data_IF_618914329750
#
_entry.id   IF_618914329750
#
_cell.length_a   1.000
_cell.length_b   1.000
_cell.length_c   1.000
_cell.angle_alpha   90.00
_cell.angle_beta   90.00
_cell.angle_gamma   90.00
#
_symmetry.space_group_name_H-M   'P 1'
#
loop_
_entity.id
_entity.type
_entity.pdbx_description
1 polymer ?
#
# COMPACT_ATOMS: atom_id res chain seq x y z
N UNK A 1 -9.12 6.46 -13.63
CA UNK A 1 -8.99 5.29 -12.89
C UNK A 1 -8.11 5.11 -11.79
N UNK A 2 -8.56 5.09 -10.76
CA UNK A 2 -8.18 4.52 -9.18
C UNK A 2 -8.07 3.77 -9.00
N UNK A 3 -6.86 3.43 -8.35
CA UNK A 3 -6.44 2.14 -7.46
C UNK A 3 -6.17 2.46 -6.07
N UNK A 4 -6.53 1.65 -4.77
CA UNK A 4 -6.83 1.67 -3.27
C UNK A 4 -6.35 0.90 -2.93
N UNK A 5 -5.13 0.52 -1.93
CA UNK A 5 -4.57 -0.06 -0.91
C UNK A 5 -5.36 0.55 0.30
N UNK A 6 -5.59 0.05 1.60
CA UNK A 6 -5.88 0.35 3.04
C UNK A 6 -4.77 -0.64 3.76
N UNK A 7 -4.00 0.32 4.66
CA UNK A 7 -3.28 -0.91 5.47
C UNK A 7 -3.53 -0.43 6.94
N UNK A 8 -3.11 -1.07 7.82
CA UNK A 8 -3.66 -0.91 9.08
C UNK A 8 -2.20 -1.39 9.95
N UNK A 9 -1.66 -0.42 11.09
CA UNK A 9 -1.33 -0.95 12.56
C UNK A 9 -2.35 -1.15 13.55
N UNK A 10 -1.85 -2.16 14.16
CA UNK A 10 -2.20 -2.03 15.30
C UNK A 10 -1.73 -1.93 16.78
N UNK A 11 -1.47 -1.06 17.85
CA UNK A 11 -0.70 -1.04 18.63
C UNK A 11 -1.03 -2.11 19.67
N UNK A 12 -1.98 -2.47 19.58
CA UNK A 12 -2.19 -3.46 20.58
C UNK A 12 -2.44 -3.07 22.19
N UNK A 13 -2.89 -1.95 21.89
CA UNK A 13 -3.33 -1.29 23.32
C UNK A 13 -4.17 -0.24 23.06
N UNK A 14 -4.11 1.27 23.89
CA UNK A 14 -5.50 1.51 24.26
C UNK A 14 -4.71 3.01 22.85
N UNK A 15 -4.02 3.20 21.94
CA UNK A 15 -3.88 3.86 20.81
C UNK A 15 -4.93 3.54 19.55
N UNK A 16 -5.81 4.46 19.11
CA UNK A 16 -6.31 4.23 17.92
C UNK A 16 -5.33 3.57 16.60
N UNK A 17 -5.17 2.87 16.29
CA UNK A 17 -4.62 2.07 14.92
C UNK A 17 -4.44 3.43 14.24
N UNK A 18 -3.48 3.10 13.61
CA UNK A 18 -2.46 4.17 12.55
C UNK A 18 -3.35 3.30 10.97
N UNK A 19 -3.91 4.72 10.18
CA UNK A 19 -4.15 3.93 8.73
C UNK A 19 -3.24 4.42 7.95
N UNK A 20 -2.88 4.14 6.92
CA UNK A 20 -2.40 4.21 5.83
C UNK A 20 -3.29 3.84 4.66
N UNK A 21 -3.52 4.62 3.77
CA UNK A 21 -4.42 4.39 2.29
C UNK A 21 -3.32 4.74 1.57
N UNK A 22 -2.91 4.34 0.35
CA UNK A 22 -2.40 4.36 -0.62
C UNK A 22 -3.05 4.40 -2.11
N UNK A 23 -3.12 5.32 -2.86
CA UNK A 23 -4.00 5.21 -3.72
C UNK A 23 -2.94 5.82 -5.09
N UNK A 24 -3.28 4.70 -6.29
CA UNK A 24 -2.48 5.27 -7.78
C UNK A 24 -3.70 5.71 -8.52
N UNK A 25 -3.32 7.11 -9.07
CA UNK A 25 -4.45 7.68 -10.13
C UNK A 25 -3.73 7.36 -11.33
N UNK A 26 -4.00 7.06 -12.31
CA UNK A 26 -3.66 6.77 -13.89
C UNK A 26 -4.64 7.61 -14.44
N UNK A 27 -3.60 8.53 -15.08
CA UNK A 27 -3.96 10.40 -15.79
C UNK A 27 -3.55 10.45 -16.98
N UNK A 28 -4.75 9.75 -18.00
CA UNK A 28 -3.42 9.89 -19.47
C UNK A 28 -3.54 11.09 -20.10
N UNK A 29 -2.15 11.51 -20.65
CA UNK A 29 -1.94 13.00 -21.43
C UNK A 29 -1.25 13.38 -20.30
N UNK A 30 -1.25 13.32 -19.24
CA UNK A 30 -0.85 14.41 -17.91
C UNK A 30 1.04 14.15 -18.55
N UNK A 31 1.77 15.29 -18.09
CA UNK A 31 3.40 15.01 -18.03
C UNK A 31 3.73 13.95 -17.18
N UNK A 32 2.98 13.83 -15.76
CA UNK A 32 2.74 12.61 -14.62
C UNK A 32 1.69 12.07 -15.04
N UNK A 33 1.65 10.87 -16.04
CA UNK A 33 0.37 10.23 -15.80
C UNK A 33 0.05 9.38 -14.81
N UNK A 34 1.04 9.08 -13.72
CA UNK A 34 0.81 8.29 -13.00
C UNK A 34 0.97 8.98 -11.18
N UNK A 35 0.28 9.32 -10.88
CA UNK A 35 0.24 9.58 -9.33
C UNK A 35 -0.29 8.37 -8.11
N UNK A 36 1.15 8.49 -7.55
CA UNK A 36 0.97 7.85 -5.98
C UNK A 36 0.94 8.63 -4.70
N UNK A 37 -0.16 8.51 -4.36
CA UNK A 37 -0.53 9.39 -2.87
C UNK A 37 -0.66 9.08 -1.78
N UNK A 38 0.19 8.58 -0.71
CA UNK A 38 0.22 7.99 0.57
C UNK A 38 -0.57 8.95 1.59
N UNK A 39 -1.72 8.87 2.80
CA UNK A 39 -2.42 9.36 3.88
C UNK A 39 -1.69 8.36 4.52
N UNK A 40 -0.92 8.85 5.79
CA UNK A 40 -0.76 7.86 6.94
C UNK A 40 -1.49 9.04 8.29
N UNK A 41 -2.13 8.66 8.99
CA UNK A 41 -3.04 9.10 10.13
C UNK A 41 -3.54 7.94 11.39
N UNK A 42 -3.88 8.58 12.28
CA UNK A 42 -5.10 7.65 13.36
C UNK A 42 -5.93 8.15 12.75
N UNK A 43 -7.27 7.25 13.14
CA UNK A 43 -8.32 7.02 12.53
C UNK A 43 -9.17 8.33 13.68
N UNK A 44 -9.50 9.19 13.19
CA UNK A 44 -10.46 10.83 13.77
C UNK A 44 -9.08 11.46 13.54
N UNK A 45 -7.82 11.40 13.07
CA UNK A 45 -6.87 12.64 13.44
C UNK A 45 -6.89 13.39 12.27
N UNK A 46 -5.67 13.94 12.14
CA UNK A 46 -5.21 14.94 10.81
C UNK A 46 -4.26 13.77 10.32
N UNK A 47 -3.80 14.05 8.98
CA UNK A 47 -3.14 13.08 8.05
C UNK A 47 -2.12 13.57 7.82
N UNK A 48 -1.30 13.08 7.42
CA UNK A 48 0.51 13.23 6.79
C UNK A 48 0.28 12.98 5.42
N UNK A 49 -0.02 13.64 4.55
CA UNK A 49 -0.13 12.88 2.96
C UNK A 49 1.13 13.15 2.01
N UNK A 50 2.01 12.40 1.46
CA UNK A 50 2.67 12.70 0.51
C UNK A 50 2.19 12.06 -1.00
N UNK A 51 2.93 12.60 -2.26
CA UNK A 51 2.74 12.24 -3.21
C UNK A 51 3.56 12.33 -4.25
N UNK A 52 3.88 11.20 -5.22
CA UNK A 52 4.86 11.17 -5.81
C UNK A 52 4.19 10.89 -7.43
N UNK A 53 4.65 11.95 -8.20
CA UNK A 53 4.11 12.08 -9.48
C UNK A 53 5.11 10.90 -10.78
N UNK A 54 4.54 10.06 -11.42
CA UNK A 54 5.65 9.39 -12.01
C UNK A 54 5.32 9.05 -13.58
N UNK A 55 6.09 8.54 -14.22
CA UNK A 55 5.71 8.75 -15.65
C UNK A 55 5.38 7.44 -16.23
N UNK A 56 5.62 6.34 -15.51
CA UNK A 56 5.61 4.88 -16.10
C UNK A 56 4.63 4.45 -15.13
N UNK A 57 3.47 2.94 -15.88
CA UNK A 57 3.00 2.25 -14.54
C UNK A 57 4.18 1.48 -13.45
N UNK A 58 5.57 1.11 -14.22
CA UNK A 58 6.69 0.50 -13.91
C UNK A 58 7.20 1.43 -12.53
N UNK A 59 7.14 2.37 -12.71
CA UNK A 59 7.93 3.42 -11.82
C UNK A 59 6.94 3.23 -10.60
N UNK A 60 5.62 3.65 -10.90
CA UNK A 60 4.22 3.73 -10.35
C UNK A 60 4.47 2.26 -9.16
N UNK A 61 4.25 1.20 -9.37
CA UNK A 61 4.39 -0.29 -9.50
C UNK A 61 5.18 -0.51 -8.15
N UNK A 62 6.69 0.25 -8.61
CA UNK A 62 7.97 -0.19 -8.03
C UNK A 62 7.78 1.09 -6.82
N UNK A 63 7.15 2.58 -6.58
CA UNK A 63 7.34 2.98 -5.82
C UNK A 63 6.28 2.47 -4.58
N UNK A 64 5.08 1.97 -5.21
CA UNK A 64 4.16 1.46 -4.28
C UNK A 64 4.48 0.00 -3.30
N UNK A 65 5.36 -0.74 -4.18
CA UNK A 65 6.26 -1.67 -3.15
C UNK A 65 6.76 -1.16 -2.05
N UNK A 66 7.97 -0.55 -2.74
CA UNK A 66 8.92 -0.01 -1.55
C UNK A 66 7.96 0.47 -0.31
N UNK A 67 6.83 1.34 -0.48
CA UNK A 67 5.71 1.84 0.68
C UNK A 67 5.56 0.96 1.60
N UNK A 68 4.66 -0.22 0.58
CA UNK A 68 4.29 -1.22 0.83
C UNK A 68 5.37 -2.18 1.94
N UNK A 69 6.25 -2.52 1.42
CA UNK A 69 7.50 -3.07 1.86
C UNK A 69 7.39 -2.43 3.65
N UNK A 70 7.92 -1.23 3.34
CA UNK A 70 8.54 -0.43 4.60
C UNK A 70 7.11 -0.46 5.48
N UNK A 71 6.35 -0.43 5.19
CA UNK A 71 5.00 -0.12 5.83
C UNK A 71 5.00 -1.46 7.06
N UNK A 72 5.26 -2.82 6.03
CA UNK A 72 5.09 -3.76 6.67
C UNK A 72 5.77 -4.07 7.99
N UNK A 73 7.06 -3.57 7.51
CA UNK A 73 8.22 -3.93 8.11
C UNK A 73 7.82 -3.02 9.99
N UNK A 74 7.22 -1.77 9.52
CA UNK A 74 6.66 -1.19 10.97
C UNK A 74 5.16 -2.04 11.46
N UNK A 75 4.87 -3.01 11.21
CA UNK A 75 3.73 -3.59 11.20
C UNK A 75 2.12 -3.57 10.83
N UNK A 76 2.04 -3.06 9.68
CA UNK A 76 1.03 -2.27 9.06
C UNK A 76 0.85 -3.90 8.15
N UNK A 77 -0.38 -3.95 8.13
CA UNK A 77 -1.20 -5.17 7.43
C UNK A 77 -2.24 -4.29 6.28
N UNK A 78 -1.96 -5.07 4.98
CA UNK A 78 -3.34 -4.78 4.14
C UNK A 78 -4.72 -5.16 4.46
N UNK A 79 -5.51 -4.39 4.79
CA UNK A 79 -6.59 -5.11 4.87
C UNK A 79 -7.92 -4.65 3.99
N UNK A 80 -7.88 -3.84 3.29
CA UNK A 80 -8.28 -4.04 1.74
C UNK A 80 -7.90 -3.11 0.25
N UNK A 81 -7.83 -3.75 -0.55
CA UNK A 81 -7.35 -3.62 -1.76
C UNK A 81 -8.46 -3.73 -2.85
N UNK A 82 -8.40 -2.47 -3.67
CA UNK A 82 -9.30 -2.38 -4.87
C UNK A 82 -8.96 -4.21 -5.40
N UNK A 83 -10.30 -3.81 -6.48
CA UNK A 83 -10.01 -5.73 -7.08
C UNK A 83 -9.22 -5.98 -8.30
N UNK A 84 -9.08 -4.92 -9.08
CA UNK A 84 -8.12 -5.27 -10.18
C UNK A 84 -6.58 -4.01 -10.16
N UNK A 85 -6.02 -3.93 -8.24
CA UNK A 85 -5.03 -3.45 -8.29
C UNK A 85 -3.90 -3.81 -9.02
N UNK A 86 -2.93 -3.64 -9.63
CA UNK A 86 -1.83 -3.82 -10.27
C UNK A 86 -1.01 -4.38 -9.28
N UNK A 87 -0.78 -4.19 -8.00
CA UNK A 87 0.36 -4.85 -7.09
C UNK A 87 -0.99 -6.38 -6.46
N UNK A 88 -2.54 -6.85 -6.70
CA UNK A 88 -2.71 -7.77 -6.23
C UNK A 88 -1.70 -9.04 -6.64
N UNK A 89 -1.04 -9.63 -7.55
CA UNK A 89 -0.54 -10.63 -7.75
C UNK A 89 0.53 -10.67 -6.90
N UNK A 90 1.47 -9.70 -6.48
CA UNK A 90 2.53 -9.63 -6.12
C UNK A 90 2.20 -9.79 -4.20
N UNK A 91 1.60 -8.82 -3.66
CA UNK A 91 0.71 -9.03 -2.27
C UNK A 91 0.10 -10.54 -2.17
N UNK A 92 -0.47 -11.02 -3.03
CA UNK A 92 -0.71 -12.73 -2.62
C UNK A 92 0.39 -13.40 -2.73
N UNK A 93 1.38 -13.29 -3.36
CA UNK A 93 2.58 -13.77 -3.17
C UNK A 93 3.58 -13.86 -2.22
N UNK A 94 3.37 -12.24 -1.26
CA UNK A 94 3.62 -12.34 -0.75
C UNK A 94 3.34 -12.37 0.53
N UNK A 95 2.02 -12.56 0.78
CA UNK A 95 1.18 -13.02 1.89
C UNK A 95 1.22 -14.47 2.61
N UNK A 96 1.44 -15.25 1.49
CA UNK A 96 1.40 -16.83 1.23
C UNK A 96 2.69 -17.16 2.19
N UNK A 97 3.72 -16.29 2.22
CA UNK A 97 5.02 -17.53 3.08
C UNK A 97 4.48 -17.48 4.42
N UNK A 98 4.16 -17.30 4.31
CA UNK A 98 4.12 -17.64 5.53
C UNK A 98 4.37 -18.80 5.63
N UNK A 99 4.48 -18.66 5.20
CA UNK A 99 4.21 -19.83 5.22
C UNK A 99 4.25 -20.45 5.37
N UNK A 100 4.38 -20.61 4.95
CA UNK A 100 5.50 -21.27 5.04
C UNK A 100 5.45 -21.86 4.71
N UNK A 101 6.31 -21.70 4.62
CA UNK A 101 6.02 -22.21 4.75
C UNK A 101 6.36 -22.69 4.98
N UNK A 102 6.45 -22.20 4.52
CA UNK A 102 6.80 -22.48 4.71
C UNK A 102 6.18 -22.92 4.50
N UNK A 103 6.11 -22.50 4.22
CA UNK A 103 6.17 -23.04 4.72
C UNK A 103 6.61 -23.83 4.04
N UNK A 104 7.41 -23.90 3.52
CA UNK A 104 6.97 -24.81 3.07
C UNK A 104 7.85 -25.27 3.50
N UNK A 105 7.46 -25.58 3.66
CA UNK A 105 7.92 -26.19 3.75
C UNK A 105 8.49 -26.51 3.82
N UNK A 106 8.88 -26.87 4.04
CA UNK A 106 8.93 -27.03 3.96
C UNK A 106 8.66 -27.33 4.32
#
# INVERSE_FOLDING_TARGET
MDYHIELRAFSGGQEPPLKSQLTLWVRPGAAEEYMVRLEIGALGANRRTTEWGLQTMGEAVDRMREIITAQRQNGFKVVMMSRDHPLREWLDSEQVPGDPEEARGK
#
